data_IF_405831510053
#
_entry.id   IF_405831510053
#
_cell.length_a   1.000
_cell.length_b   1.000
_cell.length_c   1.000
_cell.angle_alpha   90.00
_cell.angle_beta   90.00
_cell.angle_gamma   90.00
#
_symmetry.space_group_name_H-M   'P 1'
#
loop_
_entity.id
_entity.type
_entity.pdbx_description
1 polymer ?
#
# COMPACT_ATOMS: atom_id res chain seq x y z
N UNK A 1 25.71 -2.49 1.24
CA UNK A 1 24.17 -3.03 2.00
C UNK A 1 23.38 -2.35 1.83
N UNK A 2 21.79 -2.96 2.27
CA UNK A 2 20.81 -2.68 2.39
C UNK A 2 20.75 -1.94 3.36
N UNK A 3 20.36 -0.61 3.68
CA UNK A 3 20.41 -0.02 4.78
C UNK A 3 18.55 -0.29 4.96
N UNK A 4 18.33 -0.92 6.46
CA UNK A 4 16.63 -1.56 6.65
C UNK A 4 16.29 -0.35 7.78
N UNK A 5 15.82 0.78 7.54
CA UNK A 5 14.89 1.39 8.22
C UNK A 5 13.96 0.74 8.88
N UNK A 6 14.34 0.93 10.33
CA UNK A 6 13.48 0.42 11.50
C UNK A 6 12.09 0.99 12.45
N UNK A 7 11.24 0.98 11.10
CA UNK A 7 9.96 1.66 11.86
C UNK A 7 9.26 0.96 12.70
N UNK A 8 9.31 1.52 14.37
CA UNK A 8 8.42 1.31 15.00
C UNK A 8 7.31 0.69 14.82
N UNK A 9 6.50 -0.40 15.78
CA UNK A 9 5.22 -1.09 15.42
C UNK A 9 4.33 0.27 15.59
N UNK A 10 4.16 0.87 16.43
CA UNK A 10 3.23 2.05 16.87
C UNK A 10 3.17 3.08 15.81
N UNK A 11 4.42 3.25 15.02
CA UNK A 11 4.34 4.53 14.19
C UNK A 11 3.27 3.81 12.84
N UNK A 12 3.23 2.40 12.53
CA UNK A 12 3.08 1.54 11.43
C UNK A 12 1.64 1.61 11.93
N UNK A 13 1.09 1.42 13.57
CA UNK A 13 -0.50 0.98 13.36
C UNK A 13 -0.80 2.68 13.12
N UNK A 14 -0.16 3.76 13.61
CA UNK A 14 -0.64 5.40 13.46
C UNK A 14 -0.54 5.38 11.96
N UNK A 15 0.17 5.35 11.15
CA UNK A 15 0.16 5.37 9.97
C UNK A 15 -1.00 4.87 9.10
N UNK A 16 -0.92 3.22 10.03
CA UNK A 16 -2.42 2.75 9.28
C UNK A 16 -4.29 3.30 9.62
N UNK A 17 -4.32 3.62 10.53
CA UNK A 17 -5.03 4.02 10.90
C UNK A 17 -5.37 5.77 10.16
N UNK A 18 -4.48 6.45 10.07
CA UNK A 18 -4.75 8.40 9.45
C UNK A 18 -4.78 7.27 7.78
N UNK A 19 -4.25 6.36 7.25
CA UNK A 19 -4.26 5.78 5.90
C UNK A 19 -5.92 5.92 5.75
N UNK A 20 -6.48 5.26 6.51
CA UNK A 20 -7.92 4.30 6.54
C UNK A 20 -8.64 5.78 6.80
N UNK A 21 -8.47 6.82 7.60
CA UNK A 21 -8.90 7.91 8.36
C UNK A 21 -9.14 9.03 7.38
N UNK A 22 -8.03 9.17 6.74
CA UNK A 22 -7.94 10.53 5.57
C UNK A 22 -8.28 9.87 4.11
N UNK A 23 -8.01 8.25 4.03
CA UNK A 23 -8.16 8.00 2.53
C UNK A 23 -7.26 8.29 1.53
N UNK A 24 -6.00 7.98 2.18
CA UNK A 24 -4.67 8.27 1.59
C UNK A 24 -3.68 7.57 1.66
N UNK A 25 -3.07 7.13 0.41
CA UNK A 25 -2.03 5.66 0.32
C UNK A 25 -0.53 6.44 0.55
N UNK A 26 0.17 5.90 1.57
CA UNK A 26 1.50 6.15 2.09
C UNK A 26 2.34 4.84 1.29
N UNK A 27 3.77 6.10 0.40
CA UNK A 27 4.79 4.96 0.23
C UNK A 27 5.98 5.53 0.52
N UNK A 28 6.36 4.98 1.00
CA UNK A 28 7.90 4.89 2.02
C UNK A 28 8.92 4.78 0.77
N UNK A 29 10.23 5.08 0.21
CA UNK A 29 11.05 4.55 -0.34
C UNK A 29 12.66 5.04 0.62
N UNK A 30 13.43 4.27 0.27
CA UNK A 30 15.05 4.62 0.70
C UNK A 30 15.43 4.69 0.05
N UNK A 31 16.20 5.48 -0.35
CA UNK A 31 17.31 5.42 -1.41
C UNK A 31 18.54 5.27 -0.67
N UNK A 32 20.22 4.82 -2.12
CA UNK A 32 21.21 4.20 -1.68
C UNK A 32 21.92 5.37 -0.77
N UNK A 33 21.71 6.24 -0.27
CA UNK A 33 22.28 7.21 0.79
C UNK A 33 21.79 7.26 1.96
N UNK A 34 20.61 6.45 1.96
CA UNK A 34 19.79 6.71 3.73
C UNK A 34 18.70 8.36 3.08
N UNK A 35 18.80 8.80 2.41
CA UNK A 35 17.38 9.14 1.93
C UNK A 35 16.03 8.85 1.98
N UNK A 36 15.43 9.22 2.88
CA UNK A 36 13.64 8.96 3.25
C UNK A 36 12.98 9.68 1.98
N UNK A 37 11.95 9.45 1.52
CA UNK A 37 11.13 9.78 0.49
C UNK A 37 9.61 9.22 1.03
N UNK A 38 9.00 10.08 1.20
CA UNK A 38 7.60 9.47 1.89
C UNK A 38 6.74 10.20 0.66
N UNK A 39 5.81 9.49 -0.15
CA UNK A 39 4.79 9.78 -1.00
C UNK A 39 3.69 9.64 -0.59
N UNK A 40 2.73 10.59 -0.39
CA UNK A 40 0.96 10.60 -0.43
C UNK A 40 0.41 10.96 -1.48
N UNK A 41 -0.83 9.99 -1.81
CA UNK A 41 -1.37 10.14 -2.96
C UNK A 41 -2.75 9.71 -1.97
N UNK A 42 -3.84 10.88 -2.54
CA UNK A 42 -5.62 10.44 -2.37
C UNK A 42 -5.38 8.69 -2.74
N UNK A 43 -6.11 8.04 -1.79
CA UNK A 43 -6.67 6.78 -1.87
C UNK A 43 -7.37 6.73 -3.17
N UNK A 44 -7.72 7.06 -3.93
CA UNK A 44 -8.41 6.81 -5.54
C UNK A 44 -9.35 5.67 -4.47
N UNK A 45 -10.86 5.62 -3.98
CA UNK A 45 -11.69 4.82 -3.71
C UNK A 45 -11.56 3.39 -5.05
N UNK A 46 -11.17 2.52 -4.88
CA UNK A 46 -11.67 1.46 -5.30
C UNK A 46 -11.92 0.86 -4.57
N UNK A 47 -13.63 1.17 -4.67
CA UNK A 47 -14.66 0.54 -5.11
C UNK A 47 -14.35 -0.94 -4.94
N UNK A 48 -14.62 -1.96 -4.72
CA UNK A 48 -15.03 -3.23 -5.15
C UNK A 48 -15.07 -3.22 -6.69
N UNK A 49 -13.85 -3.53 -7.55
CA UNK A 49 -14.32 -3.68 -8.72
C UNK A 49 -15.51 -4.99 -9.22
N UNK A 50 -16.41 -4.20 -10.06
CA UNK A 50 -17.58 -5.11 -10.41
C UNK A 50 -17.71 -6.66 -10.09
N UNK A 51 -18.55 -7.43 -9.28
CA UNK A 51 -18.45 -8.64 -9.15
C UNK A 51 -17.94 -9.67 -9.88
N UNK A 52 -18.08 -8.56 -11.70
CA UNK A 52 -17.86 -9.57 -12.44
C UNK A 52 -16.53 -10.05 -12.89
N UNK A 53 -15.37 -8.83 -12.11
CA UNK A 53 -13.66 -8.78 -12.26
C UNK A 53 -13.28 -9.50 -11.10
N UNK A 54 -14.28 -10.59 -10.00
CA UNK A 54 -13.40 -11.42 -9.16
C UNK A 54 -13.86 -12.82 -9.98
N UNK A 55 -15.19 -12.93 -10.64
CA UNK A 55 -15.48 -14.17 -11.37
C UNK A 55 -14.01 -14.72 -12.57
N UNK A 56 -13.98 -13.37 -13.19
CA UNK A 56 -13.17 -13.37 -14.51
C UNK A 56 -11.31 -13.60 -14.10
N UNK A 57 -11.18 -13.17 -12.66
CA UNK A 57 -9.67 -13.88 -12.21
C UNK A 57 -9.81 -15.09 -11.72
N UNK A 58 -10.90 -15.27 -11.19
CA UNK A 58 -11.15 -16.74 -10.33
C UNK A 58 -10.68 -17.91 -11.76
N UNK A 59 -11.75 -17.96 -13.02
CA UNK A 59 -11.78 -18.80 -14.01
C UNK A 59 -10.13 -18.79 -14.73
N UNK A 60 -9.46 -17.46 -14.75
CA UNK A 60 -8.21 -17.26 -15.53
C UNK A 60 -7.02 -18.18 -14.27
N UNK A 61 -7.30 -17.63 -13.24
CA UNK A 61 -6.63 -19.04 -11.91
C UNK A 61 -6.46 -20.67 -12.12
N UNK A 62 -7.73 -20.97 -12.38
CA UNK A 62 -8.38 -22.37 -12.71
C UNK A 62 -7.57 -22.91 -13.73
N UNK A 63 -7.36 -21.69 -14.81
CA UNK A 63 -6.92 -22.34 -16.17
C UNK A 63 -5.23 -22.80 -16.21
N UNK A 64 -4.56 -22.65 -15.20
CA UNK A 64 -3.47 -22.84 -15.07
C UNK A 64 -3.07 -24.22 -14.48
#
# INVERSE_FOLDING_TARGET
>A
MAVRALIREADLRRWARIAREERVTIHGHIDGKGGVTIQMTAAELSLPTDPSDLDARLEAFGSL
#
